data_IF_888517161610
#
_entry.id   IF_888517161610
#
_cell.length_a   1.000
_cell.length_b   1.000
_cell.length_c   1.000
_cell.angle_alpha   90.00
_cell.angle_beta   90.00
_cell.angle_gamma   90.00
#
_symmetry.space_group_name_H-M   'P 1'
#
loop_
_entity.id
_entity.type
_entity.pdbx_description
1 polymer ?
#
# COMPACT_ATOMS: atom_id res chain seq x y z
N UNK A 1 -1.44 14.73 0.45
CA UNK A 1 -0.06 13.74 0.23
C UNK A 1 -0.20 12.64 0.73
N UNK A 2 0.45 11.46 0.91
CA UNK A 2 0.74 10.84 1.27
C UNK A 2 2.50 11.00 0.97
N UNK A 3 3.00 12.08 1.93
CA UNK A 3 4.55 12.16 1.66
C UNK A 3 5.60 11.81 1.90
N UNK A 4 4.80 10.49 2.97
CA UNK A 4 5.64 9.73 3.36
C UNK A 4 6.02 8.33 2.44
N UNK A 5 5.21 8.09 1.28
CA UNK A 5 5.39 7.08 0.48
C UNK A 5 6.45 7.61 -0.59
N UNK A 6 6.35 9.04 -1.16
CA UNK A 6 7.24 9.71 -2.17
C UNK A 6 9.03 10.01 -1.29
N UNK A 7 9.33 10.12 -0.03
CA UNK A 7 9.93 10.20 0.83
C UNK A 7 10.34 8.69 0.78
N UNK A 8 10.21 7.57 1.45
CA UNK A 8 10.62 5.86 1.30
C UNK A 8 10.94 5.93 0.39
N UNK A 9 10.44 5.96 -0.96
CA UNK A 9 11.17 5.65 -2.51
C UNK A 9 11.51 6.34 -2.93
N UNK A 10 11.68 7.58 -2.20
CA UNK A 10 13.29 8.38 -2.87
C UNK A 10 14.55 7.87 -2.09
N UNK A 11 14.40 7.43 -0.68
CA UNK A 11 15.17 7.02 -0.03
C UNK A 11 15.63 5.45 -0.13
N UNK A 12 14.95 4.89 -0.76
CA UNK A 12 15.18 3.65 -0.96
C UNK A 12 16.16 3.77 -2.47
N UNK A 13 16.01 4.45 -3.43
CA UNK A 13 16.38 4.81 -4.55
C UNK A 13 17.86 5.16 -4.39
N UNK A 14 17.95 6.32 -3.36
CA UNK A 14 19.27 7.16 -3.21
C UNK A 14 20.35 5.99 -2.34
N UNK A 15 19.74 4.70 -1.82
CA UNK A 15 20.59 4.01 -1.17
C UNK A 15 21.29 2.93 -2.49
N UNK A 16 20.68 3.46 -3.80
CA UNK A 16 20.91 2.11 -5.05
C UNK A 16 21.91 3.24 -6.13
N UNK A 17 22.38 4.52 -5.05
CA UNK A 17 22.62 5.83 -5.95
C UNK A 17 22.18 6.34 -7.49
N UNK A 18 20.64 5.85 -6.52
CA UNK A 18 19.54 6.39 -7.99
C UNK A 18 19.12 7.71 -7.27
N UNK A 19 18.82 8.72 -8.57
CA UNK A 19 18.30 10.13 -8.13
C UNK A 19 17.01 10.19 -8.82
N UNK A 20 15.92 10.38 -8.53
CA UNK A 20 15.13 10.88 -9.51
C UNK A 20 13.97 11.65 -9.49
N UNK A 21 13.95 12.83 -9.84
CA UNK A 21 13.26 13.63 -10.02
C UNK A 21 11.74 13.35 -11.15
N UNK A 22 11.30 13.36 -10.27
CA UNK A 22 9.52 13.16 -11.00
C UNK A 22 8.86 14.26 -11.73
N UNK A 23 8.74 14.25 -13.15
CA UNK A 23 8.38 15.12 -13.96
C UNK A 23 7.22 16.08 -13.50
N UNK A 24 6.09 15.13 -13.06
CA UNK A 24 4.96 15.44 -12.70
C UNK A 24 4.59 15.11 -10.98
N UNK A 25 3.75 16.00 -10.42
CA UNK A 25 3.62 15.75 -9.00
C UNK A 25 2.23 15.68 -8.61
N UNK A 26 1.02 14.96 -9.05
CA UNK A 26 0.02 14.18 -8.50
C UNK A 26 -0.91 13.52 -7.66
N UNK A 27 -1.77 14.04 -6.90
CA UNK A 27 -2.28 13.73 -5.89
C UNK A 27 -3.35 12.27 -6.02
N UNK A 28 -3.95 11.94 -7.12
CA UNK A 28 -4.60 10.77 -7.57
C UNK A 28 -4.01 9.75 -8.44
N UNK A 29 -4.28 8.45 -7.39
CA UNK A 29 -3.95 7.03 -8.12
C UNK A 29 -4.23 7.29 -9.90
N UNK A 30 -6.02 7.63 -9.90
CA UNK A 30 -6.60 7.22 -10.83
C UNK A 30 -5.95 8.31 -12.03
N UNK A 31 -5.67 9.80 -11.44
CA UNK A 31 -4.95 11.23 -13.02
C UNK A 31 -3.54 10.02 -12.95
N UNK A 32 -3.06 9.55 -12.05
CA UNK A 32 -1.47 8.98 -12.49
C UNK A 32 -1.63 8.06 -13.70
N UNK A 33 -2.72 6.83 -13.47
CA UNK A 33 -3.24 5.73 -14.55
C UNK A 33 -3.36 6.10 -15.71
N UNK A 34 -4.32 7.38 -15.49
CA UNK A 34 -4.86 8.19 -16.78
C UNK A 34 -3.60 8.61 -17.42
N UNK A 35 -2.52 9.19 -16.69
CA UNK A 35 -1.21 10.01 -17.38
C UNK A 35 -0.56 8.95 -18.32
N UNK A 36 -0.56 7.91 -17.25
CA UNK A 36 0.80 6.92 -17.82
C UNK A 36 -0.27 6.15 -19.16
N UNK A 37 -1.60 6.09 -19.48
CA UNK A 37 -2.02 5.37 -20.24
C UNK A 37 -2.45 6.42 -21.64
N UNK A 38 -1.96 7.57 -21.32
CA UNK A 38 -1.92 8.79 -22.48
C UNK A 38 -0.49 8.67 -22.85
N UNK A 39 0.38 8.31 -22.18
CA UNK A 39 2.10 8.19 -22.39
C UNK A 39 2.84 9.01 -22.02
N UNK A 40 2.44 9.41 -20.95
CA UNK A 40 3.22 10.92 -20.30
C UNK A 40 4.23 10.30 -19.33
N UNK A 41 4.74 8.84 -19.29
CA UNK A 41 5.99 8.59 -18.64
C UNK A 41 5.21 7.26 -17.94
N UNK A 42 5.61 7.26 -16.54
CA UNK A 42 5.87 5.86 -15.82
C UNK A 42 5.45 6.01 -14.50
N UNK A 43 4.94 5.43 -13.67
CA UNK A 43 4.39 5.56 -12.38
C UNK A 43 4.84 4.29 -11.76
N UNK A 44 5.84 4.77 -10.33
CA UNK A 44 5.80 3.59 -9.00
C UNK A 44 4.68 3.56 -7.91
N UNK A 45 4.07 2.73 -7.99
CA UNK A 45 2.94 2.91 -6.82
C UNK A 45 2.60 1.71 -6.41
N UNK A 46 1.99 1.68 -5.17
CA UNK A 46 1.78 0.31 -4.15
C UNK A 46 0.68 -0.28 -4.76
N UNK A 47 1.09 -2.14 -4.98
CA UNK A 47 -0.13 -2.27 -5.62
C UNK A 47 -1.58 -2.09 -4.91
N UNK A 48 -1.48 -2.41 -3.81
CA UNK A 48 -2.60 -2.14 -3.41
C UNK A 48 -3.30 -0.16 -3.36
N UNK A 49 -2.77 0.52 -4.36
CA UNK A 49 -2.99 1.78 -5.12
C UNK A 49 -3.52 1.86 -6.18
N UNK A 50 -3.82 0.92 -6.92
CA UNK A 50 -4.20 0.40 -7.92
C UNK A 50 -5.64 -0.50 -7.97
N UNK A 51 -6.66 0.21 -8.01
CA UNK A 51 -7.82 -0.43 -8.25
C UNK A 51 -8.74 -0.85 -9.46
N UNK A 52 -7.99 -0.35 -11.02
CA UNK A 52 -8.42 -1.23 -11.52
C UNK A 52 -6.99 -0.62 -13.50
N UNK A 53 -6.68 -1.35 -13.44
CA UNK A 53 -5.34 -1.09 -14.83
C UNK A 53 -5.97 -1.00 -16.25
N UNK A 54 -5.63 0.25 -16.41
CA UNK A 54 -6.07 0.33 -18.19
C UNK A 54 -5.58 -0.94 -19.39
N UNK A 55 -6.37 -0.69 -20.18
CA UNK A 55 -5.98 -2.25 -20.74
C UNK A 55 -4.51 -1.77 -21.91
N UNK A 56 -4.33 -0.90 -21.92
CA UNK A 56 -3.12 -0.47 -22.64
C UNK A 56 -1.87 -0.05 -21.49
N UNK A 57 -2.20 0.00 -20.08
CA UNK A 57 -1.11 -0.03 -19.05
C UNK A 57 -0.44 -1.16 -18.55
N UNK A 58 0.99 -1.38 -18.52
CA UNK A 58 1.34 -2.40 -17.63
C UNK A 58 1.80 -2.08 -16.88
N UNK A 59 1.91 -3.35 -15.37
CA UNK A 59 2.98 -3.35 -14.19
C UNK A 59 4.09 -4.15 -14.18
N UNK A 60 5.14 -3.71 -14.33
CA UNK A 60 6.14 -4.08 -13.96
C UNK A 60 6.87 -4.28 -12.77
N UNK A 61 6.71 -5.28 -12.54
CA UNK A 61 7.42 -6.14 -10.64
C UNK A 61 8.72 -5.22 -10.47
N UNK A 62 8.45 -4.72 -9.92
CA UNK A 62 10.13 -4.06 -8.86
C UNK A 62 10.12 -4.96 -7.44
N UNK A 63 12.06 -5.21 -7.50
CA UNK A 63 12.33 -6.66 -6.97
C UNK A 63 12.42 -6.28 -5.23
N UNK A 64 11.87 -7.06 -4.47
CA UNK A 64 11.66 -6.79 -3.34
C UNK A 64 11.74 -6.14 -2.23
N UNK A 65 12.44 -5.04 -2.46
CA UNK A 65 13.27 -3.99 -1.71
C UNK A 65 12.62 -2.86 -0.98
N UNK A 66 11.07 -2.65 -1.85
CA UNK A 66 10.50 -1.92 -1.71
C UNK A 66 8.91 -2.18 -1.36
N UNK A 67 8.65 -2.64 -0.06
CA UNK A 67 7.68 -2.85 0.39
C UNK A 67 6.97 -1.53 1.70
N UNK A 68 5.74 -1.63 1.48
CA UNK A 68 4.92 -0.39 2.52
C UNK A 68 3.97 -1.37 2.86
N UNK A 69 4.50 -1.48 4.55
CA UNK A 69 3.86 -2.10 5.54
C UNK A 69 2.73 -1.30 6.01
N UNK A 70 1.35 -2.12 5.89
CA UNK A 70 0.01 -1.86 6.67
C UNK A 70 -0.49 -2.30 7.93
N UNK A 71 -0.51 -1.72 9.04
CA UNK A 71 -0.39 -1.87 10.05
C UNK A 71 -1.78 -1.21 10.91
N UNK A 72 -2.25 -2.11 11.56
CA UNK A 72 -3.79 -1.84 12.41
C UNK A 72 -2.96 -0.93 14.08
N UNK A 73 -3.48 0.04 14.07
CA UNK A 73 -2.85 0.48 15.61
C UNK A 73 -4.40 0.42 16.72
N UNK A 74 -3.60 -0.29 17.94
CA UNK A 74 -5.24 -0.96 18.73
C UNK A 74 -4.60 -0.50 20.17
N UNK A 75 -5.35 0.16 20.81
CA UNK A 75 -4.80 0.38 22.54
C UNK A 75 -5.05 -1.37 22.99
N UNK A 76 -3.90 -1.25 24.10
CA UNK A 76 -4.23 -2.83 24.74
C UNK A 76 -5.45 -3.16 25.26
N UNK A 77 -6.19 -2.07 26.16
CA UNK A 77 -7.06 -2.21 26.49
C UNK A 77 -8.93 -2.39 25.87
N UNK A 78 -8.27 -2.10 24.62
CA UNK A 78 -9.58 -2.62 23.57
C UNK A 78 -9.69 -3.86 23.06
N UNK A 79 -8.99 -4.45 22.91
CA UNK A 79 -8.50 -5.94 22.67
C UNK A 79 -9.84 -6.63 23.03
N UNK A 80 -10.25 -6.23 23.93
CA UNK A 80 -11.64 -7.18 24.47
C UNK A 80 -12.80 -6.52 24.13
N UNK A 81 -13.11 -5.14 23.55
CA UNK A 81 -14.17 -5.22 22.60
C UNK A 81 -14.12 -5.55 21.71
N UNK A 82 -15.72 -6.23 21.49
CA UNK A 82 -16.35 -7.56 20.46
C UNK A 82 -16.10 -7.30 19.38
N UNK A 83 -16.40 -6.38 18.82
CA UNK A 83 -16.71 -5.31 17.66
C UNK A 83 -14.70 -5.11 17.22
N UNK A 84 -13.92 -4.78 17.77
CA UNK A 84 -12.56 -4.79 17.21
C UNK A 84 -12.07 -5.83 16.95
N UNK A 85 -12.37 -7.26 18.51
CA UNK A 85 -11.77 -8.86 17.66
C UNK A 85 -12.89 -9.36 16.52
N UNK A 86 -13.49 -8.94 15.97
CA UNK A 86 -14.69 -9.52 14.82
C UNK A 86 -14.07 -9.10 13.71
N UNK A 87 -13.84 -7.52 13.97
CA UNK A 87 -12.93 -6.80 12.73
C UNK A 87 -11.37 -7.54 12.46
N UNK A 88 -10.80 -7.74 13.55
CA UNK A 88 -9.39 -8.12 12.95
C UNK A 88 -9.97 -9.70 12.34
N UNK A 89 -10.38 -10.60 13.20
CA UNK A 89 -11.06 -11.63 12.51
C UNK A 89 -11.26 -11.63 10.57
N UNK A 90 -12.09 -10.94 10.67
CA UNK A 90 -12.17 -10.54 9.31
C UNK A 90 -11.28 -10.16 8.33
N UNK A 91 -10.16 -9.24 8.88
CA UNK A 91 -9.14 -9.12 8.15
C UNK A 91 -7.96 -10.06 8.17
N UNK A 92 -7.93 -11.31 9.04
CA UNK A 92 -7.15 -12.19 8.49
C UNK A 92 -7.90 -12.85 7.56
N UNK A 93 -9.18 -12.80 7.82
CA UNK A 93 -9.57 -14.01 6.70
C UNK A 93 -9.73 -13.35 5.32
N UNK A 94 -9.67 -11.95 5.10
CA UNK A 94 -9.51 -11.71 4.19
C UNK A 94 -7.98 -11.48 3.14
N UNK A 95 -6.79 -11.30 4.39
CA UNK A 95 -5.60 -11.49 4.31
C UNK A 95 -4.86 -12.11 5.05
N UNK A 96 -4.83 -14.09 4.51
CA UNK A 96 -4.39 -15.12 5.25
C UNK A 96 -2.78 -15.20 5.94
N UNK A 97 -2.48 -14.46 5.07
CA UNK A 97 -0.69 -14.33 5.04
C UNK A 97 -0.44 -13.09 5.78
N UNK A 98 -1.08 -12.36 6.35
CA UNK A 98 -1.03 -10.94 7.30
C UNK A 98 -0.41 -11.54 8.36
N UNK A 99 0.42 -10.59 9.25
CA UNK A 99 1.01 -10.40 10.83
C UNK A 99 -0.43 -10.60 11.83
N UNK A 100 -1.90 -10.63 10.80
CA UNK A 100 -2.86 -10.41 12.06
C UNK A 100 -2.62 -11.48 12.58
N UNK A 101 -3.11 -11.71 14.10
CA UNK A 101 -3.51 -12.89 15.08
C UNK A 101 -4.42 -13.18 14.94
N UNK A 102 -5.03 -14.79 14.88
CA UNK A 102 -6.04 -15.67 15.03
C UNK A 102 -6.67 -15.03 16.35
N UNK A 103 -7.67 -15.07 16.37
CA UNK A 103 -8.74 -14.57 17.38
C UNK A 103 -9.57 -14.84 17.64
N UNK A 104 -9.78 -16.03 18.80
CA UNK A 104 -11.36 -16.92 18.92
C UNK A 104 -12.05 -15.63 19.74
N UNK A 105 -13.17 -15.59 18.79
CA UNK A 105 -14.43 -14.66 18.71
C UNK A 105 -15.26 -14.96 19.89
N UNK A 106 -15.55 -16.27 20.75
CA UNK A 106 -15.99 -16.72 21.62
C UNK A 106 -15.54 -16.51 23.56
N UNK A 107 -14.65 -16.00 23.57
CA UNK A 107 -14.05 -14.90 24.65
C UNK A 107 -14.98 -13.70 24.49
N UNK A 108 -15.52 -13.28 24.09
CA UNK A 108 -15.95 -11.50 24.28
C UNK A 108 -17.07 -11.24 25.30
#
# INVERSE_FOLDING_TARGET
ECIFCSEHLNTQLASLSINVEPSFRVKASSTILRMVSQGLGMAVMAKLAIDELPENVKVVAMDSLLERKISIAIAPENLKIPAIRVFLSLLKDAYPNSEIPSLNIKQA
#
